data_IF_152467220510
#
_entry.id   IF_152467220510
#
_cell.length_a   1.000
_cell.length_b   1.000
_cell.length_c   1.000
_cell.angle_alpha   90.00
_cell.angle_beta   90.00
_cell.angle_gamma   90.00
#
_symmetry.space_group_name_H-M   'P 1'
#
loop_
_entity.id
_entity.type
_entity.pdbx_description
1 polymer ?
#
# COMPACT_ATOMS: atom_id res chain seq x y z
N UNK A 1 13.71 13.32 6.21
CA UNK A 1 12.57 12.40 6.11
C UNK A 1 12.78 10.78 5.05
N UNK A 2 13.74 11.00 4.23
CA UNK A 2 13.93 9.63 3.77
C UNK A 2 15.33 9.08 3.62
N UNK A 3 16.42 9.88 4.92
CA UNK A 3 17.46 8.70 5.42
C UNK A 3 17.35 7.39 6.28
N UNK A 4 16.01 7.43 6.51
CA UNK A 4 15.66 5.51 7.02
C UNK A 4 16.22 4.67 5.70
N UNK A 5 15.27 5.72 4.60
CA UNK A 5 14.92 4.21 3.41
C UNK A 5 16.52 3.64 2.90
N UNK A 6 17.42 4.70 3.50
CA UNK A 6 19.02 3.80 2.96
C UNK A 6 19.45 2.49 4.04
N UNK A 7 18.92 2.42 4.71
CA UNK A 7 18.66 1.02 5.44
C UNK A 7 18.16 -0.40 4.80
N UNK A 8 17.49 -0.27 4.00
CA UNK A 8 16.30 -1.36 3.60
C UNK A 8 16.87 -1.54 2.20
N UNK A 9 17.62 -2.94 2.42
CA UNK A 9 17.67 -3.56 0.91
C UNK A 9 16.73 -3.81 0.12
N UNK A 10 16.74 -3.40 -0.86
CA UNK A 10 16.24 -4.31 -1.81
C UNK A 10 16.54 -4.79 -3.10
N UNK A 11 16.08 -6.25 -3.29
CA UNK A 11 16.21 -6.79 -4.19
C UNK A 11 16.74 -6.27 -5.77
N UNK A 12 17.99 -5.55 -5.84
CA UNK A 12 18.20 -5.15 -7.37
C UNK A 12 18.86 -6.03 -8.40
N UNK A 13 19.33 -5.91 -9.65
CA UNK A 13 19.49 -6.71 -10.46
C UNK A 13 20.99 -6.97 -9.99
N UNK A 14 21.97 -6.44 -9.24
CA UNK A 14 23.24 -7.05 -8.93
C UNK A 14 23.22 -6.80 -7.18
N UNK A 15 22.28 -7.33 -6.61
CA UNK A 15 21.82 -7.65 -5.45
C UNK A 15 22.06 -6.36 -3.96
N UNK A 16 23.10 -5.55 -4.28
CA UNK A 16 23.17 -4.53 -3.40
C UNK A 16 22.91 -3.47 -3.77
N UNK A 17 21.15 -3.26 -3.55
CA UNK A 17 20.83 -1.65 -3.92
C UNK A 17 20.28 -1.36 -2.24
N UNK A 18 20.22 -0.27 -1.75
CA UNK A 18 19.14 0.29 -1.24
C UNK A 18 17.85 0.89 -1.84
N UNK A 19 16.55 0.75 -0.90
CA UNK A 19 15.61 1.34 -1.57
C UNK A 19 15.64 3.32 -1.36
N UNK A 20 16.40 3.79 -0.76
CA UNK A 20 16.82 5.19 -0.88
C UNK A 20 17.87 5.52 -2.52
N UNK A 21 18.62 4.58 -2.93
CA UNK A 21 19.70 4.13 -4.15
C UNK A 21 18.24 4.49 -5.28
N UNK A 22 17.28 3.76 -4.98
CA UNK A 22 16.08 3.41 -6.06
C UNK A 22 15.19 4.79 -6.13
N UNK A 23 15.31 5.66 -4.89
CA UNK A 23 14.56 6.77 -5.00
C UNK A 23 15.10 7.93 -5.88
N UNK A 24 16.74 7.75 -5.49
CA UNK A 24 17.19 9.07 -6.09
C UNK A 24 17.21 8.89 -7.74
N UNK A 25 17.46 7.44 -8.08
CA UNK A 25 16.94 7.84 -9.80
C UNK A 25 15.94 7.96 -10.21
N UNK A 26 14.66 7.74 -9.89
CA UNK A 26 13.46 8.25 -9.70
C UNK A 26 12.67 9.88 -9.61
N UNK A 27 12.51 10.44 -11.01
CA UNK A 27 12.30 11.57 -10.71
C UNK A 27 11.10 11.93 -9.80
N UNK A 28 11.03 12.87 -8.70
CA UNK A 28 10.82 13.09 -7.16
C UNK A 28 9.23 13.49 -8.02
N UNK A 29 8.69 13.95 -9.22
CA UNK A 29 7.78 14.46 -9.32
C UNK A 29 6.34 12.97 -9.65
N UNK A 30 7.09 12.08 -10.11
CA UNK A 30 6.52 11.05 -10.27
C UNK A 30 6.26 9.85 -9.04
N UNK A 31 6.87 10.24 -8.21
CA UNK A 31 6.93 9.83 -6.98
C UNK A 31 5.43 10.16 -5.95
N UNK A 32 4.71 9.14 -5.70
CA UNK A 32 3.36 9.03 -5.03
C UNK A 32 3.64 8.55 -3.85
N UNK A 33 3.61 9.44 -2.51
CA UNK A 33 3.61 8.60 -1.07
C UNK A 33 2.29 8.60 -0.79
N UNK A 34 2.00 7.00 -0.80
CA UNK A 34 0.41 7.22 -0.05
C UNK A 34 0.83 6.23 1.49
N UNK A 35 0.66 6.90 2.82
CA UNK A 35 0.21 6.48 3.79
C UNK A 35 -1.14 5.76 4.06
N UNK A 36 -0.71 4.36 4.39
CA UNK A 36 -1.78 2.79 4.46
C UNK A 36 -2.03 3.48 6.09
N UNK A 37 -3.39 3.89 5.91
CA UNK A 37 -4.19 3.35 7.75
C UNK A 37 -5.14 2.29 7.10
N UNK A 38 -4.70 1.21 8.36
CA UNK A 38 -5.04 0.32 8.59
C UNK A 38 -7.03 0.37 9.22
N UNK A 39 -7.87 0.66 8.40
CA UNK A 39 -9.37 0.30 8.60
C UNK A 39 -10.32 -0.29 8.30
N UNK A 40 -11.04 -0.82 9.07
CA UNK A 40 -12.44 -2.12 8.92
C UNK A 40 -12.87 -1.40 9.78
N UNK A 41 -14.23 -0.99 8.78
CA UNK A 41 -15.78 -0.89 9.75
C UNK A 41 -16.50 -2.19 10.05
N UNK A 42 -16.59 -2.23 11.35
CA UNK A 42 -17.57 -3.36 11.41
C UNK A 42 -18.99 -3.68 11.02
N UNK A 43 -19.25 -2.94 10.20
CA UNK A 43 -20.83 -2.85 8.94
C UNK A 43 -20.83 -2.29 7.77
N UNK A 44 -20.57 -3.43 6.93
CA UNK A 44 -20.22 -2.45 5.20
C UNK A 44 -22.05 -2.58 4.63
N UNK A 45 -22.67 -2.37 4.93
CA UNK A 45 -24.03 -1.25 4.73
C UNK A 45 -24.73 -0.97 5.67
N UNK A 46 -25.73 -0.04 4.90
CA UNK A 46 -26.85 0.60 5.54
C UNK A 46 -28.20 1.02 4.66
N UNK A 47 -29.49 0.13 5.05
CA UNK A 47 -30.41 0.48 4.55
C UNK A 47 -30.18 -0.35 3.08
N UNK A 48 -30.18 0.59 1.50
CA UNK A 48 -30.20 0.16 0.40
C UNK A 48 -28.90 0.43 0.18
N UNK A 49 -27.66 0.61 0.88
CA UNK A 49 -26.26 1.69 0.42
C UNK A 49 -25.74 0.22 0.97
N UNK A 50 -24.35 -0.01 0.38
CA UNK A 50 -23.58 -0.90 0.47
C UNK A 50 -21.78 -0.72 0.34
N UNK A 51 -20.98 -0.64 1.04
CA UNK A 51 -19.72 -0.31 1.31
C UNK A 51 -19.05 -1.29 0.32
N UNK A 52 -17.92 -1.17 -0.42
CA UNK A 52 -17.35 -1.95 -1.51
C UNK A 52 -15.74 -1.84 -1.94
N UNK A 53 -14.68 -2.74 -1.70
CA UNK A 53 -13.42 -2.84 -1.95
C UNK A 53 -12.56 -1.11 -1.09
N UNK A 54 -11.83 -0.05 -1.47
CA UNK A 54 -10.79 0.96 -0.57
C UNK A 54 -12.04 1.53 0.14
N UNK A 55 -13.19 1.75 0.34
CA UNK A 55 -14.14 2.09 1.23
C UNK A 55 -14.67 1.47 2.48
N UNK A 56 -14.75 0.06 1.93
CA UNK A 56 -14.97 -0.79 2.93
C UNK A 56 -13.71 -1.37 3.95
N UNK A 57 -12.47 -1.54 3.37
CA UNK A 57 -11.17 -2.24 3.81
C UNK A 57 -10.14 -1.35 3.15
N UNK A 58 -9.22 -0.68 4.11
CA UNK A 58 -8.29 0.03 3.48
C UNK A 58 -6.76 -1.50 4.19
N UNK A 59 -6.28 -2.17 3.50
CA UNK A 59 -5.57 -3.56 4.57
C UNK A 59 -4.03 -3.30 3.44
N UNK A 60 -3.32 -3.53 4.41
CA UNK A 60 -1.53 -3.51 3.91
C UNK A 60 -1.37 -4.09 2.68
N UNK A 61 -0.90 -3.96 1.57
CA UNK A 61 -1.10 -4.58 0.68
C UNK A 61 -0.13 -5.24 0.36
N UNK A 62 0.94 -5.93 1.46
CA UNK A 62 2.58 -7.17 1.77
C UNK A 62 1.54 -8.03 1.68
N UNK A 63 0.22 -8.40 1.74
CA UNK A 63 -1.07 -9.47 1.44
C UNK A 63 -1.37 -10.34 -0.44
N UNK A 64 -1.47 -8.97 -0.84
CA UNK A 64 -2.14 -9.37 -2.17
C UNK A 64 -3.43 -9.11 -2.00
N UNK A 65 -3.74 -8.86 -0.73
CA UNK A 65 -5.41 -8.87 -0.34
C UNK A 65 -6.51 -8.20 -0.72
N UNK A 66 -6.03 -6.98 -1.73
CA UNK A 66 -6.99 -6.06 -2.40
C UNK A 66 -8.04 -6.58 -2.76
N UNK A 67 -8.17 -7.72 -4.05
CA UNK A 67 -9.31 -8.12 -4.43
C UNK A 67 -9.96 -9.41 -3.95
N UNK A 68 -9.17 -9.65 -3.29
CA UNK A 68 -9.69 -11.30 -2.69
C UNK A 68 -10.82 -11.66 -2.18
N UNK A 69 -10.75 -10.69 -1.11
CA UNK A 69 -12.26 -10.77 0.33
C UNK A 69 -13.22 -10.61 -0.54
N UNK A 70 -14.09 -11.84 -0.36
CA UNK A 70 -15.91 -12.18 -1.14
C UNK A 70 -16.69 -11.45 0.24
N UNK A 71 -17.55 -10.20 -0.53
CA UNK A 71 -17.85 -10.15 -0.10
C UNK A 71 -18.89 -10.91 -0.81
N UNK A 72 -19.89 -12.01 0.35
CA UNK A 72 -20.57 -12.34 0.25
C UNK A 72 -22.19 -11.35 1.15
N UNK A 73 -22.62 -10.94 0.07
CA UNK A 73 -24.00 -10.25 0.14
C UNK A 73 -25.07 -11.74 0.46
#
# INVERSE_FOLDING_TARGET
MYDDTRGIAIPGRSGDMALGDLMDLTPKELMSKVMLEEKVFETWYSGRTVLLGDAAHKINPSGGRGYGDRCLV
#
